data_IF_082928824843
#
_entry.id   IF_082928824843
#
_cell.length_a   1.000
_cell.length_b   1.000
_cell.length_c   1.000
_cell.angle_alpha   90.00
_cell.angle_beta   90.00
_cell.angle_gamma   90.00
#
_symmetry.space_group_name_H-M   'P 1'
#
loop_
_entity.id
_entity.type
_entity.pdbx_description
1 polymer ?
#
# COMPACT_ATOMS: atom_id res chain seq x y z
N UNK A 1 10.66 -16.09 -17.01
CA UNK A 1 9.64 -16.96 -16.96
C UNK A 1 9.00 -18.66 -16.06
N UNK A 2 10.51 -19.31 -15.99
CA UNK A 2 9.99 -20.90 -15.16
C UNK A 2 9.44 -19.98 -14.27
N UNK A 3 10.34 -19.82 -12.94
CA UNK A 3 9.75 -19.27 -11.54
C UNK A 3 8.76 -18.35 -11.79
N UNK A 4 7.65 -17.70 -12.58
CA UNK A 4 6.49 -17.37 -12.24
C UNK A 4 5.68 -18.52 -12.80
N UNK A 5 5.74 -19.56 -14.23
CA UNK A 5 5.18 -20.72 -14.25
C UNK A 5 4.87 -21.84 -13.30
N UNK A 6 5.69 -21.86 -12.67
CA UNK A 6 6.33 -22.90 -11.42
C UNK A 6 4.89 -21.91 -10.31
N UNK A 7 5.46 -20.78 -9.86
CA UNK A 7 4.71 -20.20 -8.95
C UNK A 7 2.76 -20.54 -9.56
N UNK A 8 2.87 -20.12 -10.52
CA UNK A 8 1.43 -20.32 -11.00
C UNK A 8 0.83 -21.91 -10.91
N UNK A 9 1.79 -23.02 -11.49
CA UNK A 9 1.22 -24.13 -11.26
C UNK A 9 1.14 -24.61 -9.71
N UNK A 10 1.84 -24.14 -9.29
CA UNK A 10 1.88 -24.28 -7.50
C UNK A 10 0.40 -23.51 -6.92
N UNK A 11 0.17 -22.89 -7.72
CA UNK A 11 -1.44 -21.96 -6.93
C UNK A 11 -0.73 -21.33 -5.85
N UNK A 12 0.36 -20.42 -5.89
CA UNK A 12 1.18 -19.18 -5.19
C UNK A 12 -0.37 -18.06 -5.78
N UNK A 13 -0.79 -18.01 -6.81
CA UNK A 13 -1.27 -16.96 -7.44
C UNK A 13 -2.03 -17.00 -8.74
N UNK A 14 -2.98 -16.68 -8.88
CA UNK A 14 -3.78 -17.28 -10.16
C UNK A 14 -3.00 -16.47 -11.19
N UNK A 15 -2.67 -15.17 -11.13
CA UNK A 15 -1.95 -14.47 -12.59
C UNK A 15 -1.08 -13.32 -11.70
N UNK A 16 -0.05 -12.36 -12.52
CA UNK A 16 0.39 -11.45 -11.90
C UNK A 16 1.27 -10.37 -13.65
N UNK A 17 1.13 -9.64 -13.21
CA UNK A 17 2.17 -8.69 -14.13
C UNK A 17 3.56 -7.88 -12.87
N UNK A 18 4.32 -7.96 -14.45
CA UNK A 18 5.92 -7.87 -13.34
C UNK A 18 6.54 -6.62 -14.74
N UNK A 19 7.06 -6.09 -14.21
CA UNK A 19 7.49 -4.49 -14.62
C UNK A 19 8.53 -4.21 -13.53
N UNK A 20 9.83 -4.03 -14.77
CA UNK A 20 11.02 -3.51 -14.33
C UNK A 20 11.36 -2.89 -15.30
N UNK A 21 12.06 -1.23 -14.69
CA UNK A 21 12.63 -0.11 -15.49
C UNK A 21 14.28 0.19 -15.17
N UNK A 22 14.94 0.68 -15.78
CA UNK A 22 16.29 0.81 -14.90
C UNK A 22 16.85 2.52 -15.58
N UNK A 23 17.26 3.11 -15.31
CA UNK A 23 17.27 4.58 -15.85
C UNK A 23 16.76 5.34 -16.51
N UNK A 24 15.03 4.56 -16.01
CA UNK A 24 13.92 5.66 -16.43
C UNK A 24 13.24 4.68 -17.85
N UNK A 25 14.22 3.77 -17.78
CA UNK A 25 13.86 3.25 -19.59
C UNK A 25 13.30 1.21 -18.99
N UNK A 26 11.85 1.42 -19.34
CA UNK A 26 10.91 0.23 -19.30
C UNK A 26 11.79 -1.35 -19.80
N UNK A 27 12.33 -2.06 -19.53
CA UNK A 27 13.14 -3.38 -20.44
C UNK A 27 12.24 -4.69 -20.24
N UNK A 28 11.26 -4.45 -18.70
CA UNK A 28 10.31 -6.03 -19.19
C UNK A 28 9.29 -5.24 -18.45
N UNK A 29 8.08 -5.33 -18.98
CA UNK A 29 6.30 -5.23 -18.67
C UNK A 29 5.82 -6.43 -19.39
N UNK A 30 5.41 -7.44 -18.42
CA UNK A 30 4.42 -8.93 -18.85
C UNK A 30 3.92 -8.95 -18.15
N UNK A 31 2.74 -9.79 -18.38
CA UNK A 31 1.42 -10.07 -17.71
C UNK A 31 1.56 -12.06 -17.97
N UNK A 32 0.96 -13.00 -16.83
CA UNK A 32 0.82 -13.93 -16.96
C UNK A 32 -0.35 -14.88 -16.06
N UNK A 33 -0.31 -15.83 -16.52
CA UNK A 33 -1.93 -16.52 -15.92
C UNK A 33 -3.13 -15.51 -16.08
N UNK A 34 -4.31 -15.84 -15.58
CA UNK A 34 -5.07 -15.25 -15.95
C UNK A 34 -5.80 -15.05 -13.94
N UNK A 35 -7.03 -14.34 -14.25
CA UNK A 35 -7.84 -13.68 -13.29
C UNK A 35 -8.34 -14.34 -11.91
N UNK A 36 -8.21 -15.68 -12.17
CA UNK A 36 -8.74 -16.86 -11.60
C UNK A 36 -7.83 -18.15 -11.74
N UNK A 37 -7.75 -18.99 -10.84
CA UNK A 37 -7.59 -20.40 -11.53
C UNK A 37 -8.57 -21.59 -12.26
N UNK A 38 -9.37 -20.79 -12.75
CA UNK A 38 -10.13 -21.13 -13.80
C UNK A 38 -9.82 -20.78 -14.94
N UNK A 39 -9.17 -22.09 -15.62
CA UNK A 39 -8.44 -21.71 -16.99
C UNK A 39 -9.49 -21.32 -18.11
N UNK A 40 -10.74 -20.90 -18.13
CA UNK A 40 -11.96 -19.80 -18.56
C UNK A 40 -11.80 -18.91 -18.51
N UNK A 41 -11.44 -18.18 -17.09
CA UNK A 41 -10.85 -16.96 -16.84
C UNK A 41 -10.23 -16.09 -17.49
N UNK A 42 -10.47 -14.86 -17.72
CA UNK A 42 -9.92 -13.73 -18.41
C UNK A 42 -8.77 -13.93 -17.95
N UNK A 43 -7.49 -14.15 -19.16
CA UNK A 43 -6.06 -13.88 -18.84
C UNK A 43 -5.93 -12.40 -18.63
N UNK A 44 -4.54 -12.42 -17.50
CA UNK A 44 -4.30 -11.39 -17.35
C UNK A 44 -3.42 -10.38 -18.53
N UNK A 45 -3.60 -9.46 -18.48
CA UNK A 45 -3.24 -8.54 -19.77
C UNK A 45 -2.25 -7.16 -18.84
N UNK A 46 -1.24 -6.34 -19.58
CA UNK A 46 -0.72 -4.82 -18.50
C UNK A 46 -1.54 -4.03 -18.19
N UNK A 47 -2.91 -4.23 -18.83
CA UNK A 47 -3.92 -2.69 -18.13
C UNK A 47 -5.09 -3.69 -17.10
N UNK A 48 -5.08 -4.06 -17.02
CA UNK A 48 -5.73 -5.10 -15.38
C UNK A 48 -5.19 -4.60 -14.41
N UNK A 49 -5.93 -3.66 -13.45
CA UNK A 49 -5.94 -3.05 -12.37
C UNK A 49 -5.89 -4.14 -10.65
N UNK A 50 -5.29 -4.28 -9.96
CA UNK A 50 -4.59 -4.82 -8.86
C UNK A 50 -4.97 -3.89 -7.75
N UNK A 51 -5.34 -4.77 -6.80
CA UNK A 51 -5.62 -4.09 -5.16
C UNK A 51 -4.44 -3.84 -5.00
N UNK A 52 -3.55 -2.81 -4.51
CA UNK A 52 -2.20 -2.47 -3.87
C UNK A 52 -2.14 -2.55 -2.91
N UNK A 53 -3.16 -3.03 -1.66
CA UNK A 53 -2.65 -3.01 -0.07
C UNK A 53 -2.57 -1.88 0.00
N UNK A 54 -1.06 -2.09 1.20
CA UNK A 54 -0.23 -1.21 1.78
C UNK A 54 0.58 -0.54 1.04
N UNK A 55 0.94 -0.77 -0.17
CA UNK A 55 0.88 0.21 -0.81
C UNK A 55 1.13 0.98 -1.09
N UNK A 56 -0.69 1.44 -1.02
CA UNK A 56 -1.23 2.75 -0.99
C UNK A 56 -1.15 3.24 0.30
N UNK A 57 0.30 3.16 1.10
CA UNK A 57 1.09 4.13 2.12
C UNK A 57 2.03 5.01 1.24
N UNK A 58 2.69 3.94 0.49
CA UNK A 58 3.79 4.92 -0.09
C UNK A 58 2.93 5.76 -1.23
N UNK A 59 2.61 5.08 -2.09
CA UNK A 59 2.02 5.67 -3.88
C UNK A 59 0.93 6.63 -3.59
N UNK A 60 -0.07 6.50 -2.30
CA UNK A 60 -0.69 7.75 -2.01
C UNK A 60 -0.33 8.29 -0.94
N UNK A 61 -0.61 8.02 0.38
CA UNK A 61 -0.56 8.46 1.13
C UNK A 61 0.77 9.47 1.74
N UNK A 62 2.28 9.01 1.52
CA UNK A 62 3.57 9.43 1.48
C UNK A 62 3.98 10.53 0.47
N UNK A 63 3.08 10.12 -0.81
CA UNK A 63 3.72 10.85 -2.15
C UNK A 63 2.74 12.03 -1.49
N UNK A 64 1.21 12.63 -1.10
CA UNK A 64 0.52 13.38 -0.56
C UNK A 64 1.13 14.19 0.44
N UNK A 65 1.96 13.37 1.19
CA UNK A 65 2.30 14.13 2.70
C UNK A 65 3.79 14.74 2.20
N UNK A 66 4.56 14.13 1.49
CA UNK A 66 5.95 14.82 1.12
C UNK A 66 5.63 15.77 0.33
N UNK A 67 4.25 16.11 -0.79
CA UNK A 67 4.21 16.96 -1.48
C UNK A 67 4.00 18.34 -0.40
N UNK A 68 3.12 17.77 0.68
CA UNK A 68 2.33 18.99 1.13
C UNK A 68 3.51 19.16 2.13
N UNK A 69 4.52 18.70 2.34
CA UNK A 69 5.84 19.44 3.43
C UNK A 69 6.31 19.87 2.23
N UNK A 70 6.84 19.80 0.82
CA UNK A 70 7.66 20.50 -0.16
C UNK A 70 7.11 21.99 0.00
N UNK A 71 5.63 21.84 -0.04
CA UNK A 71 4.86 23.36 0.25
C UNK A 71 5.23 23.94 1.56
N UNK A 72 5.67 23.15 2.05
CA UNK A 72 5.66 23.97 3.75
C UNK A 72 4.19 24.30 4.40
N UNK A 73 3.00 23.08 4.09
CA UNK A 73 1.92 22.87 4.99
C UNK A 73 1.94 21.62 5.70
N UNK A 74 3.11 20.88 5.54
CA UNK A 74 2.66 19.78 6.69
C UNK A 74 4.64 19.16 6.78
N UNK A 75 4.39 18.99 8.46
CA UNK A 75 6.19 19.00 8.95
C UNK A 75 5.82 17.39 9.71
N UNK A 76 6.69 16.65 9.15
CA UNK A 76 6.43 15.11 9.90
C UNK A 76 6.98 14.71 11.01
N UNK A 77 7.84 15.82 11.74
CA UNK A 77 8.10 16.12 12.73
C UNK A 77 7.14 16.56 14.10
N UNK A 78 6.75 16.82 13.46
CA UNK A 78 4.67 17.67 14.46
C UNK A 78 4.63 16.45 15.21
N UNK A 79 3.72 16.46 15.81
CA UNK A 79 2.44 15.44 16.39
C UNK A 79 0.89 15.50 15.84
N UNK A 80 0.72 14.36 16.42
CA UNK A 80 -0.85 14.11 15.60
C UNK A 80 -1.75 15.83 16.06
N UNK A 81 -1.77 16.06 17.41
CA UNK A 81 -2.49 17.93 17.72
C UNK A 81 -2.08 18.68 16.95
N UNK A 82 -1.34 18.60 16.07
CA UNK A 82 -0.91 19.55 15.79
C UNK A 82 -1.46 19.69 14.03
N UNK A 83 -2.01 18.56 13.35
CA UNK A 83 -3.12 18.53 12.57
C UNK A 83 -4.73 18.06 12.50
N UNK A 84 -4.76 17.35 13.39
CA UNK A 84 -6.11 16.92 13.74
C UNK A 84 -6.41 17.06 15.70
N UNK A 85 -6.35 18.19 15.62
CA UNK A 85 -6.30 18.32 17.55
C UNK A 85 -8.07 18.15 17.67
N UNK A 86 -9.29 18.24 17.00
CA UNK A 86 -10.43 17.90 17.08
C UNK A 86 -10.41 16.21 17.54
N UNK A 87 -9.96 15.55 17.08
CA UNK A 87 -9.72 14.28 17.15
C UNK A 87 -9.09 13.62 17.83
N UNK A 88 -8.12 13.90 18.20
CA UNK A 88 -7.35 13.49 19.53
C UNK A 88 -6.75 14.21 20.56
N UNK A 89 -7.43 15.28 20.61
CA UNK A 89 -7.17 15.86 22.19
C UNK A 89 -8.20 15.35 23.41
N UNK A 90 -6.72 15.66 24.46
CA UNK A 90 -6.97 14.49 25.93
C UNK A 90 -6.48 13.13 25.77
N UNK A 91 -6.54 12.70 24.40
CA UNK A 91 -6.25 11.18 24.16
C UNK A 91 -4.75 11.23 24.20
N UNK A 92 -4.03 9.77 24.46
CA UNK A 92 -2.77 9.84 24.30
C UNK A 92 -2.36 9.36 22.58
N UNK A 93 -2.77 10.32 22.13
CA UNK A 93 -2.39 10.44 20.73
C UNK A 93 -2.10 11.67 20.18
N UNK A 94 -2.32 12.82 20.61
CA UNK A 94 -2.56 13.84 20.41
C UNK A 94 -0.79 14.19 20.77
N UNK A 95 -0.23 13.73 21.55
CA UNK A 95 1.57 14.16 21.36
C UNK A 95 2.38 13.00 21.18
N UNK A 96 1.64 11.96 20.17
CA UNK A 96 2.45 11.12 19.23
C UNK A 96 2.76 11.59 18.03
N UNK A 97 4.39 12.18 17.89
CA UNK A 97 5.30 12.27 17.11
C UNK A 97 4.85 11.60 15.47
N UNK A 98 4.43 12.08 14.52
CA UNK A 98 4.19 11.89 13.29
C UNK A 98 5.28 11.00 12.43
N UNK A 99 6.64 11.22 12.26
CA UNK A 99 7.93 9.91 12.24
C UNK A 99 7.70 9.41 12.65
N UNK A 100 7.71 9.16 14.27
CA UNK A 100 7.87 7.71 15.05
C UNK A 100 6.24 7.22 14.20
N UNK A 101 5.16 7.26 14.12
CA UNK A 101 4.40 6.75 13.68
C UNK A 101 4.10 5.88 12.23
N UNK A 102 4.92 7.00 11.39
CA UNK A 102 5.46 6.61 10.00
C UNK A 102 6.70 5.69 9.76
N UNK A 103 7.51 5.21 10.97
CA UNK A 103 8.62 4.21 11.23
C UNK A 103 7.99 3.51 11.52
N UNK A 104 7.10 2.94 11.66
CA UNK A 104 5.87 2.10 12.81
C UNK A 104 6.48 1.99 14.60
N UNK A 105 7.22 3.12 15.14
CA UNK A 105 8.05 2.84 16.27
C UNK A 105 7.07 3.85 17.28
N UNK A 106 5.95 3.62 16.85
CA UNK A 106 4.99 5.40 18.35
C UNK A 106 4.64 4.50 19.17
N UNK A 107 4.75 2.65 18.97
CA UNK A 107 4.12 1.79 20.67
C UNK A 107 2.43 1.49 20.00
N UNK A 108 1.96 1.47 18.75
CA UNK A 108 0.60 1.23 18.39
C UNK A 108 0.50 0.22 18.29
N UNK A 109 -0.75 -0.14 18.38
CA UNK A 109 -0.92 -2.06 18.45
C UNK A 109 -1.10 -2.26 16.40
N UNK A 110 -0.73 -2.99 16.03
CA UNK A 110 -0.79 -3.65 14.34
C UNK A 110 -1.78 -3.27 13.90
N UNK A 111 -3.06 -3.68 14.14
CA UNK A 111 -4.54 -3.32 13.91
C UNK A 111 -5.28 -3.63 14.65
N UNK A 112 -6.51 -3.36 14.51
CA UNK A 112 -7.80 -3.48 14.92
C UNK A 112 -9.10 -4.32 14.46
N UNK A 113 -9.54 -5.37 14.49
CA UNK A 113 -10.63 -5.89 13.37
C UNK A 113 -12.38 -5.41 13.56
N UNK A 114 -11.75 -4.14 12.96
CA UNK A 114 -12.84 -2.96 13.46
C UNK A 114 -14.51 -3.83 12.16
N UNK A 115 -14.06 -4.77 11.45
CA UNK A 115 -14.88 -5.47 11.07
C UNK A 115 -15.92 -6.69 12.20
N UNK A 116 -15.57 -7.20 13.27
CA UNK A 116 -15.84 -8.22 13.75
C UNK A 116 -17.06 -7.24 14.56
N UNK A 117 -16.57 -6.14 14.88
CA UNK A 117 -17.66 -5.77 15.76
C UNK A 117 -19.03 -5.28 14.72
N UNK A 118 -19.14 -5.41 13.91
CA UNK A 118 -20.29 -5.46 12.60
C UNK A 118 -21.02 -6.46 12.09
N UNK A 119 -20.93 -7.30 12.86
CA UNK A 119 -21.31 -8.69 12.73
C UNK A 119 -22.03 -9.13 13.45
N UNK A 120 -23.68 -9.47 13.18
CA UNK A 120 -24.14 -10.26 13.88
C UNK A 120 -24.73 -11.91 13.66
N UNK A 121 -24.54 -12.56 14.96
CA UNK A 121 -24.80 -14.49 14.29
C UNK A 121 -23.55 -14.91 13.56
N UNK A 122 -22.52 -13.95 13.13
CA UNK A 122 -20.96 -13.84 12.33
C UNK A 122 -21.40 -13.68 10.98
N UNK A 123 -22.51 -12.59 10.64
CA UNK A 123 -22.52 -11.97 9.19
C UNK A 123 -23.21 -10.61 9.23
N UNK A 124 -22.99 -9.58 8.55
CA UNK A 124 -23.28 -8.65 8.53
C UNK A 124 -24.53 -8.04 9.28
N UNK A 125 -24.33 -6.89 10.04
CA UNK A 125 -25.71 -7.18 11.22
C UNK A 125 -26.61 -5.95 10.08
N UNK A 126 -28.27 -6.32 9.93
CA UNK A 126 -28.95 -5.23 9.85
C UNK A 126 -29.00 -3.96 10.07
N UNK A 127 -28.58 -3.76 10.88
CA UNK A 127 -28.56 -2.38 12.06
C UNK A 127 -27.60 -1.34 11.61
N UNK A 128 -26.65 -2.38 10.80
CA UNK A 128 -25.40 -0.96 10.42
C UNK A 128 -24.82 -1.25 8.78
N UNK A 129 -25.79 -2.24 8.15
CA UNK A 129 -25.59 -2.30 6.91
C UNK A 129 -26.99 -1.90 5.98
N UNK A 130 -26.95 -1.65 5.43
CA UNK A 130 -27.76 -1.73 3.38
C UNK A 130 -27.33 -2.32 2.25
N UNK A 131 -28.26 -3.10 1.83
CA UNK A 131 -27.83 -3.80 0.72
C UNK A 131 -28.50 -2.77 -0.84
N UNK A 132 -28.61 -1.69 -0.51
CA UNK A 132 -28.92 -0.44 -0.56
C UNK A 132 -28.50 1.08 -0.99
N UNK A 133 -27.77 1.27 -1.41
CA UNK A 133 -27.14 3.07 -1.34
C UNK A 133 -28.38 3.60 -0.86
N UNK A 134 -28.06 4.24 0.27
CA UNK A 134 -29.02 5.49 0.83
C UNK A 134 -28.16 6.50 1.49
N UNK A 135 -29.27 7.22 2.18
CA UNK A 135 -28.76 8.87 2.46
C UNK A 135 -27.62 8.15 3.52
N UNK A 136 -28.24 7.52 4.04
CA UNK A 136 -27.27 7.00 5.91
C UNK A 136 -26.36 6.00 5.16
N UNK A 137 -26.46 5.02 4.10
CA UNK A 137 -25.47 3.81 3.71
C UNK A 137 -24.93 4.82 2.50
N UNK A 138 -23.99 5.64 2.29
CA UNK A 138 -23.45 5.97 1.22
C UNK A 138 -21.85 4.77 1.13
N UNK A 139 -21.15 4.81 2.27
CA UNK A 139 -20.06 3.75 2.33
C UNK A 139 -20.10 2.50 1.78
N UNK A 140 -19.99 2.12 0.46
CA UNK A 140 -19.54 0.70 -0.10
C UNK A 140 -18.24 -0.09 -0.16
N UNK A 141 -19.00 -0.77 0.49
CA UNK A 141 -18.17 -2.49 1.80
C UNK A 141 -18.03 -3.69 0.75
N UNK A 142 -18.69 -3.90 0.12
CA UNK A 142 -18.84 -4.72 -1.26
C UNK A 142 -19.90 -4.50 -2.19
N UNK A 143 -20.08 -5.84 -2.97
CA UNK A 143 -21.15 -5.50 -3.62
C UNK A 143 -22.41 -5.28 -2.63
N UNK A 144 -23.92 -5.16 -3.16
CA UNK A 144 -25.02 -5.26 -2.48
C UNK A 144 -24.92 -5.14 -1.13
N UNK A 145 -23.57 -4.35 -0.57
CA UNK A 145 -23.23 -3.91 0.86
C UNK A 145 -22.66 -2.93 1.50
N UNK A 146 -23.54 -1.82 1.68
CA UNK A 146 -23.07 -0.08 2.27
C UNK A 146 -23.79 -0.47 3.63
N UNK A 147 -22.26 0.46 4.44
CA UNK A 147 -22.18 0.66 5.99
C UNK A 147 -22.71 2.15 6.19
N UNK A 148 -23.38 2.29 7.31
CA UNK A 148 -23.74 3.28 8.09
C UNK A 148 -22.79 4.45 8.23
N UNK A 149 -22.78 5.67 7.84
CA UNK A 149 -21.94 6.81 7.07
C UNK A 149 -21.03 6.88 9.21
N UNK A 150 -22.23 7.15 9.57
CA UNK A 150 -21.37 7.29 11.04
C UNK A 150 -20.35 6.10 11.39
N UNK A 151 -20.38 4.99 10.94
CA UNK A 151 -19.41 3.65 11.52
C UNK A 151 -17.87 4.36 11.44
N UNK A 152 -18.06 5.45 10.66
CA UNK A 152 -16.24 6.18 10.40
C UNK A 152 -15.96 6.31 11.44
N UNK A 153 -17.09 6.88 12.53
CA UNK A 153 -16.06 7.99 13.64
C UNK A 153 -16.42 6.93 15.00
N UNK A 154 -17.05 6.05 14.60
CA UNK A 154 -16.49 4.70 15.67
C UNK A 154 -15.15 4.11 15.59
N UNK A 155 -15.00 3.72 13.95
CA UNK A 155 -13.41 3.48 13.63
C UNK A 155 -12.33 4.07 14.34
N UNK A 156 -12.12 5.94 14.00
CA UNK A 156 -11.79 6.84 14.61
C UNK A 156 -11.27 6.70 15.85
N UNK A 157 -12.69 6.82 16.54
CA UNK A 157 -12.42 6.91 18.10
C UNK A 157 -12.11 5.52 18.57
N UNK A 158 -12.54 4.54 18.67
CA UNK A 158 -12.16 3.07 18.58
C UNK A 158 -10.36 3.55 18.40
N UNK A 159 -9.42 4.06 17.25
CA UNK A 159 -7.97 4.39 17.14
C UNK A 159 -7.45 5.21 18.37
N UNK A 160 -7.59 6.11 18.27
CA UNK A 160 -7.45 7.44 19.36
C UNK A 160 -7.29 6.89 20.77
N UNK A 161 -8.15 5.84 21.11
CA UNK A 161 -8.51 5.25 22.53
C UNK A 161 -8.10 3.86 22.42
N UNK A 162 -6.98 3.69 21.33
CA UNK A 162 -6.38 2.40 21.85
C UNK A 162 -5.38 2.36 22.71
N UNK A 163 -4.36 1.51 23.23
CA UNK A 163 -3.69 1.41 23.69
C UNK A 163 -2.13 1.24 23.16
N UNK A 164 -1.62 2.20 23.62
CA UNK A 164 -0.29 2.61 23.18
C UNK A 164 0.62 1.93 23.99
N UNK A 165 1.68 1.02 23.70
CA UNK A 165 2.51 0.39 24.50
C UNK A 165 4.00 1.29 24.70
N UNK A 166 4.60 1.79 25.82
CA UNK A 166 5.33 2.33 26.76
C UNK A 166 6.66 1.90 25.67
N UNK A 167 6.92 1.25 25.65
CA UNK A 167 8.13 0.70 24.88
C UNK A 167 8.12 1.20 23.40
N UNK A 168 8.89 1.93 22.56
CA UNK A 168 8.72 2.28 21.17
C UNK A 168 9.87 1.65 20.39
N UNK A 169 9.68 0.54 20.11
CA UNK A 169 10.05 -0.68 19.42
C UNK A 169 9.08 -0.44 17.99
N UNK A 170 10.23 -0.90 16.93
CA UNK A 170 9.75 -1.14 15.76
C UNK A 170 8.18 -2.34 15.75
N UNK A 171 7.10 -1.78 15.49
CA UNK A 171 6.28 -2.84 15.07
C UNK A 171 4.87 -2.40 14.33
N UNK A 172 4.99 -2.86 12.89
CA UNK A 172 4.11 -2.32 11.57
C UNK A 172 2.91 -2.25 12.84
N UNK A 173 2.60 -0.88 11.97
CA UNK A 173 1.10 -0.69 12.39
C UNK A 173 0.23 0.34 11.19
N UNK A 174 -1.10 -0.16 10.76
CA UNK A 174 -2.32 0.02 10.35
C UNK A 174 -2.45 1.48 10.55
N UNK A 175 -2.72 1.85 12.29
CA UNK A 175 -3.65 2.68 12.92
C UNK A 175 -3.16 4.60 12.53
N UNK A 176 -2.02 4.22 12.13
CA UNK A 176 -1.13 6.10 12.25
C UNK A 176 -1.55 6.42 10.80
N UNK A 177 -1.87 5.33 9.62
CA UNK A 177 -2.15 5.45 8.29
C UNK A 177 -3.91 5.34 8.14
N UNK A 178 -4.85 5.10 8.98
CA UNK A 178 -5.85 5.53 9.56
C UNK A 178 -5.99 7.32 9.53
N UNK A 179 -5.33 8.01 10.02
CA UNK A 179 -5.20 8.98 10.82
C UNK A 179 -5.02 9.87 9.27
N UNK A 180 -3.82 9.91 8.86
CA UNK A 180 -3.99 10.25 7.27
C UNK A 180 -4.83 10.92 6.31
N UNK A 181 -5.82 9.79 6.47
CA UNK A 181 -7.37 10.15 5.71
C UNK A 181 -7.93 11.71 6.52
N UNK A 182 -7.17 11.89 7.55
CA UNK A 182 -7.79 12.63 8.48
C UNK A 182 -7.48 13.95 8.50
N UNK A 183 -5.88 14.13 8.49
CA UNK A 183 -4.77 14.98 8.18
C UNK A 183 -4.81 15.80 6.97
N UNK A 184 -5.03 14.84 5.80
CA UNK A 184 -4.85 15.55 4.85
C UNK A 184 -6.38 16.48 4.52
N UNK A 185 -7.28 15.97 4.27
CA UNK A 185 -8.91 16.93 4.54
C UNK A 185 -8.80 18.16 5.58
N UNK A 186 -7.99 18.46 6.94
CA UNK A 186 -7.89 18.91 7.58
C UNK A 186 -7.02 20.23 6.77
N UNK A 187 -5.60 19.93 5.85
CA UNK A 187 -5.14 20.86 5.68
C UNK A 187 -5.25 21.21 4.27
N UNK A 188 -5.90 20.81 3.47
CA UNK A 188 -6.05 20.74 2.30
C UNK A 188 -7.58 21.00 1.64
N UNK A 189 -8.50 20.73 2.40
CA UNK A 189 -10.00 20.87 2.26
C UNK A 189 -10.24 19.87 1.20
N UNK A 190 -9.63 18.78 0.87
CA UNK A 190 -9.85 17.95 -0.12
C UNK A 190 -9.77 16.41 0.27
N UNK A 191 -10.12 15.53 0.01
CA UNK A 191 -10.55 13.95 0.17
C UNK A 191 -8.85 13.77 -0.02
N UNK A 192 -8.17 12.39 0.45
CA UNK A 192 -7.01 11.87 0.51
C UNK A 192 -7.20 11.37 -1.21
N UNK A 193 -8.32 10.36 -1.80
CA UNK A 193 -8.44 10.41 -3.30
C UNK A 193 -8.57 11.70 -4.16
N UNK A 194 -9.52 12.79 -4.02
CA UNK A 194 -9.09 13.83 -4.30
C UNK A 194 -7.59 14.80 -4.75
N UNK A 195 -7.19 14.61 -3.38
CA UNK A 195 -5.31 15.04 -3.70
C UNK A 195 -4.64 13.89 -4.69
N UNK A 196 -4.72 12.62 -3.93
CA UNK A 196 -3.90 11.53 -5.11
C UNK A 196 -4.04 11.93 -6.36
N UNK A 197 -5.67 12.18 -7.03
CA UNK A 197 -5.89 12.37 -8.31
C UNK A 197 -5.30 13.26 -9.06
N UNK A 198 -5.29 14.45 -7.89
CA UNK A 198 -4.42 15.47 -8.67
C UNK A 198 -2.84 15.15 -8.98
N UNK A 199 -1.98 14.18 -8.14
CA UNK A 199 -0.39 14.29 -8.33
C UNK A 199 -0.24 13.32 -9.54
N UNK A 200 -1.19 12.39 -9.67
CA UNK A 200 -1.73 11.34 -10.73
C UNK A 200 -1.85 11.94 -12.11
N UNK A 201 -2.85 13.27 -11.73
CA UNK A 201 -2.41 13.72 -13.43
C UNK A 201 -1.80 14.64 -13.77
N UNK A 202 -0.65 15.39 -12.69
CA UNK A 202 0.50 15.50 -13.12
C UNK A 202 1.88 14.47 -13.25
N UNK A 203 1.48 13.50 -13.07
CA UNK A 203 2.21 12.41 -13.52
C UNK A 203 2.10 12.03 -15.00
N UNK A 204 0.98 11.93 -15.22
CA UNK A 204 0.13 11.58 -16.38
C UNK A 204 -0.18 9.97 -16.47
N UNK A 205 -0.83 9.85 -15.19
CA UNK A 205 -1.26 8.53 -15.32
C UNK A 205 -2.46 8.12 -14.86
N UNK A 206 -3.19 7.33 -15.29
CA UNK A 206 -5.01 7.45 -14.98
C UNK A 206 -5.22 5.92 -14.75
N UNK A 207 -4.48 4.77 -14.93
CA UNK A 207 -5.13 3.56 -14.33
C UNK A 207 -4.32 3.27 -12.59
N UNK A 208 -4.47 4.02 -11.88
CA UNK A 208 -4.42 4.17 -10.72
C UNK A 208 -4.97 5.37 -9.70
N UNK A 209 -6.43 4.94 -8.76
CA UNK A 209 -6.59 5.16 -8.20
C UNK A 209 -7.39 4.65 -6.88
N UNK A 210 -8.69 5.11 -6.42
CA UNK A 210 -9.39 4.53 -5.01
C UNK A 210 -10.45 4.55 -5.83
N UNK A 211 -11.94 3.83 -5.30
CA UNK A 211 -13.08 3.21 -5.81
C UNK A 211 -13.34 2.68 -7.08
N UNK A 212 -12.30 1.65 -7.69
CA UNK A 212 -12.14 1.29 -9.37
C UNK A 212 -13.06 0.97 -9.91
N UNK A 213 -14.61 0.43 -9.07
CA UNK A 213 -15.85 -0.15 -10.18
C UNK A 213 -16.40 1.53 -9.86
N UNK A 214 -15.99 2.53 -9.58
CA UNK A 214 -16.56 3.78 -10.63
C UNK A 214 -15.70 4.55 -11.75
N UNK A 215 -14.50 4.36 -12.25
CA UNK A 215 -13.64 4.46 -13.27
C UNK A 215 -13.58 3.45 -14.00
N UNK A 216 -13.37 2.32 -14.03
CA UNK A 216 -13.40 1.18 -14.78
C UNK A 216 -13.81 -0.01 -14.76
N UNK A 217 -14.04 -0.79 -15.95
CA UNK A 217 -14.96 -2.30 -16.39
C UNK A 217 -14.41 -3.35 -15.39
N UNK A 218 -15.66 -3.21 -14.99
CA UNK A 218 -15.49 -4.97 -14.15
C UNK A 218 -14.49 -5.89 -14.27
N UNK A 219 -14.39 -6.21 -15.86
CA UNK A 219 -13.54 -7.05 -16.62
C UNK A 219 -11.94 -6.85 -16.67
N UNK A 220 -11.66 -5.47 -16.14
CA UNK A 220 -10.48 -5.35 -16.03
C UNK A 220 -9.93 -4.94 -14.39
N UNK A 221 -10.99 -5.14 -13.82
CA UNK A 221 -10.48 -5.50 -11.88
C UNK A 221 -10.34 -6.67 -11.51
N UNK A 222 -9.07 -6.95 -11.40
CA UNK A 222 -8.40 -8.60 -10.74
C UNK A 222 -9.09 -8.65 -9.59
N UNK A 223 -10.08 -9.98 -9.17
CA UNK A 223 -10.68 -10.09 -8.43
C UNK A 223 -9.56 -10.84 -7.25
N UNK A 224 -9.73 -10.44 -6.00
CA UNK A 224 -9.24 -10.34 -4.71
C UNK A 224 -9.28 -11.93 -3.86
N UNK A 225 -9.94 -11.90 -3.32
CA UNK A 225 -10.71 -12.81 -2.46
C UNK A 225 -12.08 -13.35 -2.46
N UNK A 226 -12.22 -14.76 -2.65
CA UNK A 226 -13.72 -15.15 -2.04
C UNK A 226 -14.12 -14.79 -0.59
N UNK A 227 -13.88 -14.07 0.00
CA UNK A 227 -14.34 -13.76 1.30
C UNK A 227 -15.46 -14.22 1.96
N UNK A 228 -15.64 -15.03 2.93
CA UNK A 228 -16.37 -16.45 3.26
C UNK A 228 -16.52 -16.04 4.83
N UNK A 229 -15.98 -14.97 5.39
CA UNK A 229 -15.85 -14.64 6.34
C UNK A 229 -16.43 -13.70 7.63
N UNK A 230 -16.39 -12.60 6.18
CA UNK A 230 -16.82 -11.23 6.26
C UNK A 230 -18.19 -10.40 5.55
N UNK A 231 -17.88 -10.63 4.34
CA UNK A 231 -18.72 -10.20 3.19
C UNK A 231 -19.38 -11.21 2.45
N UNK A 232 -19.06 -12.40 2.49
CA UNK A 232 -19.62 -13.78 2.00
C UNK A 232 -19.97 -13.67 0.60
N UNK A 233 -18.80 -12.77 -0.49
CA UNK A 233 -18.97 -12.66 -1.99
C UNK A 233 -17.24 -12.89 -2.35
N UNK A 234 -17.36 -13.03 -3.77
CA UNK A 234 -16.23 -12.65 -4.31
C UNK A 234 -16.18 -11.26 -4.40
N UNK A 235 -15.10 -10.54 -3.71
CA UNK A 235 -14.39 -9.18 -3.59
C UNK A 235 -13.34 -8.68 -5.31
N UNK A 236 -14.10 -7.99 -5.76
CA UNK A 236 -13.39 -7.54 -7.59
C UNK A 236 -13.77 -5.97 -7.41
N UNK A 237 -13.00 -5.28 -7.39
CA UNK A 237 -13.23 -4.20 -7.53
C UNK A 237 -13.48 -3.28 -6.31
N UNK A 238 -13.59 -4.12 -5.36
CA UNK A 238 -13.95 -3.54 -3.89
C UNK A 238 -12.89 -4.00 -3.07
N UNK A 239 -12.35 -2.87 -1.86
CA UNK A 239 -10.88 -3.00 -1.30
C UNK A 239 -10.93 -4.20 -0.66
N UNK A 240 -9.94 -5.04 -0.52
CA UNK A 240 -9.55 -6.16 -0.09
C UNK A 240 -9.33 -6.03 1.73
N UNK A 241 -8.90 -5.10 2.16
CA UNK A 241 -8.82 -4.64 3.40
C UNK A 241 -10.26 -4.39 3.88
N UNK A 242 -10.77 -5.06 4.92
CA UNK A 242 -12.23 -4.78 5.54
C UNK A 242 -12.19 -3.82 6.43
N UNK A 243 -10.64 -2.76 6.95
CA UNK A 243 -10.66 -1.66 7.78
C UNK A 243 -11.47 -0.83 6.67
N UNK A 244 -10.32 -0.71 5.24
CA UNK A 244 -10.67 0.38 4.19
C UNK A 244 -11.68 0.42 3.62
N UNK A 245 -12.39 -1.20 3.38
CA UNK A 245 -13.79 -1.04 2.78
C UNK A 245 -14.56 -0.48 4.10
N UNK A 246 -14.68 -0.53 5.39
CA UNK A 246 -15.84 -0.32 6.22
C UNK A 246 -15.21 1.56 6.17
N UNK A 247 -14.20 2.44 5.58
CA UNK A 247 -14.21 3.42 5.64
C UNK A 247 -14.39 4.05 3.69
N UNK A 248 -15.31 3.57 3.37
CA UNK A 248 -15.72 3.72 2.27
C UNK A 248 -14.24 3.28 1.01
N UNK A 249 -13.79 2.60 0.96
CA UNK A 249 -12.87 2.08 0.14
C UNK A 249 -11.57 2.76 0.27
N UNK A 250 -11.71 3.78 0.71
CA UNK A 250 -10.38 5.68 0.98
C UNK A 250 -9.59 5.37 2.28
N UNK A 251 -8.76 4.84 2.21
CA UNK A 251 -7.91 5.18 3.08
C UNK A 251 -6.77 5.33 3.09
N UNK A 252 -6.04 5.83 4.22
CA UNK A 252 -4.23 5.99 4.13
C UNK A 252 -3.40 4.40 4.24
N UNK A 253 -3.96 3.37 4.39
CA UNK A 253 -2.87 2.07 4.82
C UNK A 253 -3.78 1.25 4.20
N UNK A 254 -4.43 1.46 2.83
CA UNK A 254 -5.41 0.48 2.18
C UNK A 254 -6.25 1.31 0.84
N UNK A 255 -6.83 0.96 0.06
CA UNK A 255 -7.54 1.12 -0.89
C UNK A 255 -7.37 1.79 -2.55
N UNK A 256 -5.96 1.71 -2.70
CA UNK A 256 -5.42 2.40 -4.30
C UNK A 256 -5.45 1.06 -4.97
N UNK A 257 -5.88 1.09 -6.06
CA UNK A 257 -5.65 0.65 -6.80
C UNK A 257 -4.37 0.57 -8.32
N UNK A 258 -4.24 -0.13 -9.56
CA UNK A 258 -3.18 0.51 -10.03
C UNK A 258 -3.14 -1.24 -10.92
N UNK A 259 -2.24 -0.69 -12.25
CA UNK A 259 -1.35 -1.24 -13.57
C UNK A 259 -0.02 -1.40 -12.31
N UNK A 260 0.63 -2.35 -13.02
CA UNK A 260 2.16 -2.10 -12.74
C UNK A 260 2.67 -1.02 -13.36
N UNK A 261 2.20 -0.41 -14.75
CA UNK A 261 2.68 0.32 -15.17
C UNK A 261 2.76 1.67 -14.26
N UNK A 262 1.30 2.03 -14.07
CA UNK A 262 1.36 3.39 -13.28
C UNK A 262 2.00 3.37 -11.64
N UNK A 263 2.20 2.01 -11.02
CA UNK A 263 2.72 2.01 -9.89
C UNK A 263 4.62 2.67 -10.29
N UNK A 264 5.00 2.20 -11.61
CA UNK A 264 6.03 2.40 -11.39
C UNK A 264 6.30 3.70 -11.86
N UNK A 265 5.74 4.54 -12.64
CA UNK A 265 5.98 5.81 -12.89
C UNK A 265 5.90 6.27 -11.46
N UNK A 266 4.90 6.46 -10.47
CA UNK A 266 5.09 6.58 -9.08
C UNK A 266 6.50 6.86 -8.36
N UNK A 267 6.62 5.40 -8.80
CA UNK A 267 8.09 4.41 -8.02
C UNK A 267 9.35 5.38 -8.91
N UNK A 268 8.98 5.55 -10.04
CA UNK A 268 10.47 6.39 -10.90
C UNK A 268 10.06 7.81 -10.41
N UNK A 269 9.24 8.27 -10.14
CA UNK A 269 9.15 9.58 -9.49
C UNK A 269 9.93 9.76 -8.35
N UNK A 270 9.77 8.89 -7.44
CA UNK A 270 10.44 8.62 -6.07
C UNK A 270 11.76 8.67 -6.49
N UNK A 271 12.53 7.47 -7.43
CA UNK A 271 13.96 7.23 -7.78
C UNK A 271 14.42 8.85 -8.27
N UNK A 272 13.74 9.71 -8.58
CA UNK A 272 14.03 10.77 -8.89
C UNK A 272 13.59 11.89 -8.50
N UNK A 273 14.22 11.52 -7.03
CA UNK A 273 13.77 12.15 -5.81
C UNK A 273 12.32 13.52 -5.55
N UNK A 274 11.59 13.27 -6.31
CA UNK A 274 10.24 13.69 -6.39
C UNK A 274 10.49 14.53 -8.21
N UNK A 275 11.05 14.36 -8.75
CA UNK A 275 10.98 14.90 -10.10
C UNK A 275 10.15 14.01 -11.00
N UNK A 276 9.33 14.49 -11.72
CA UNK A 276 8.90 13.36 -13.47
C UNK A 276 8.53 14.39 -14.42
N UNK A 277 9.32 14.35 -15.36
CA UNK A 277 9.42 15.20 -16.73
C UNK A 277 10.06 16.55 -16.36
N UNK A 278 8.92 17.36 -16.31
CA UNK A 278 9.90 19.14 -16.27
C UNK A 278 8.71 19.46 -14.91
N UNK A 279 8.13 18.00 -14.11
CA UNK A 279 7.50 18.65 -12.88
C UNK A 279 7.99 18.53 -11.65
N UNK A 280 9.01 19.01 -10.60
CA UNK A 280 9.27 18.88 -9.48
C UNK A 280 7.59 18.56 -8.62
N UNK A 281 7.34 17.39 -8.34
CA UNK A 281 6.10 17.28 -7.39
C UNK A 281 6.36 16.99 -5.75
N UNK A 282 7.47 16.78 -5.35
CA UNK A 282 8.11 16.73 -4.13
C UNK A 282 9.64 17.51 -4.11
N UNK A 283 9.77 17.81 -3.32
CA UNK A 283 11.60 18.61 -2.90
C UNK A 283 12.74 17.64 -3.13
N UNK A 284 13.44 17.86 -3.50
CA UNK A 284 14.38 16.34 -3.49
C UNK A 284 14.82 16.39 -2.01
N UNK A 285 15.09 17.09 -1.26
CA UNK A 285 15.65 17.23 0.35
C UNK A 285 14.32 16.49 1.06
N UNK A 286 13.16 16.75 0.76
CA UNK A 286 12.03 15.96 1.58
C UNK A 286 11.76 14.55 0.90
N UNK A 287 12.00 14.40 0.27
CA UNK A 287 12.71 12.78 -0.62
C UNK A 287 13.29 11.94 0.19
N UNK A 288 14.63 12.71 -0.01
CA UNK A 288 15.69 12.07 1.04
C UNK A 288 15.95 11.78 1.90
N UNK A 289 14.80 12.84 2.95
CA UNK A 289 14.61 12.40 4.10
C UNK A 289 14.10 11.43 4.53
N UNK A 290 12.85 11.32 3.65
CA UNK A 290 11.61 10.23 3.88
C UNK A 290 12.33 8.89 3.68
N UNK A 291 13.03 9.43 2.17
CA UNK A 291 14.70 7.20 2.25
C UNK A 291 14.98 7.21 2.86
N UNK A 292 15.86 7.82 4.08
CA UNK A 292 16.35 7.91 5.17
C UNK A 292 15.64 6.72 6.35
N UNK A 293 16.44 6.39 7.12
CA UNK A 293 16.18 5.76 8.28
C UNK A 293 16.34 5.96 9.31
N UNK A 294 15.90 7.21 10.21
CA UNK A 294 16.18 7.93 11.21
C UNK A 294 16.52 6.96 12.32
N UNK A 295 15.38 5.70 13.01
CA UNK A 295 15.99 5.18 13.85
C UNK A 295 16.86 4.16 13.65
N UNK A 296 17.86 3.80 13.09
CA UNK A 296 18.61 2.77 12.59
C UNK A 296 19.54 2.53 13.62
N UNK A 297 20.14 3.48 14.22
CA UNK A 297 21.41 3.70 14.69
C UNK A 297 20.30 3.48 16.75
N UNK A 298 19.47 4.35 16.61
CA UNK A 298 19.00 4.24 18.45
C UNK A 298 18.23 2.97 18.50
N UNK A 299 17.32 2.54 17.39
CA UNK A 299 16.53 1.21 18.03
C UNK A 299 16.74 -0.22 17.25
N UNK A 300 17.19 0.11 15.85
CA UNK A 300 17.68 -1.05 14.63
C UNK A 300 16.80 -1.00 14.12
N UNK A 301 15.72 0.18 13.97
CA UNK A 301 14.74 0.14 12.74
C UNK A 301 14.79 0.60 11.96
N UNK A 302 14.67 0.03 10.77
CA UNK A 302 15.42 0.11 8.97
C UNK A 302 14.42 1.05 8.25
N UNK A 303 13.54 0.93 8.73
CA UNK A 303 12.32 1.83 8.09
C UNK A 303 12.46 3.28 7.89
N UNK A 304 12.53 3.92 6.75
CA UNK A 304 12.38 5.09 6.11
C UNK A 304 10.84 5.52 6.95
N UNK A 305 10.69 6.60 6.73
CA UNK A 305 9.69 7.69 6.96
C UNK A 305 8.48 6.80 5.69
N UNK A 306 7.39 6.25 6.37
CA UNK A 306 6.65 5.34 5.48
C UNK A 306 7.23 4.16 4.63
N UNK A 307 8.49 4.45 4.17
CA UNK A 307 9.34 3.03 3.39
C UNK A 307 9.44 2.15 4.17
N UNK A 308 9.47 1.11 3.47
CA UNK A 308 10.46 -0.47 3.77
C UNK A 308 11.77 0.00 2.95
N UNK A 309 12.59 -0.62 3.90
CA UNK A 309 13.66 -0.88 3.47
C UNK A 309 14.82 -2.05 3.52
N UNK A 310 15.80 -2.30 2.71
CA UNK A 310 16.28 -3.77 3.12
C UNK A 310 16.67 -3.82 4.48
N UNK A 311 16.64 -5.13 4.76
CA UNK A 311 16.84 -6.24 6.03
C UNK A 311 18.40 -5.79 6.10
N UNK A 312 19.03 -5.01 7.41
CA UNK A 312 20.08 -5.23 7.86
C UNK A 312 20.60 -6.38 7.87
N UNK A 313 22.16 -6.65 7.97
CA UNK A 313 22.83 -7.79 7.57
C UNK A 313 22.12 -8.72 7.62
N UNK A 314 21.29 -9.11 6.46
CA UNK A 314 20.81 -10.69 6.65
C UNK A 314 20.17 -11.09 4.93
N UNK A 315 19.83 -12.52 5.50
CA UNK A 315 18.74 -12.68 4.11
C UNK A 315 17.54 -12.64 5.08
N UNK A 316 16.28 -12.65 3.45
CA UNK A 316 14.63 -12.62 4.08
C UNK A 316 14.67 -11.17 4.01
N UNK A 317 13.57 -10.95 4.28
CA UNK A 317 12.73 -9.41 4.24
C UNK A 317 11.74 -9.38 2.61
N UNK A 318 11.61 -8.14 3.06
CA UNK A 318 11.38 -7.76 1.42
C UNK A 318 11.98 -7.55 -0.38
N UNK A 319 13.23 -7.64 0.02
CA UNK A 319 14.07 -7.95 -0.65
C UNK A 319 14.83 -9.34 -0.77
N UNK A 320 15.66 -9.28 -2.33
CA UNK A 320 16.25 -10.21 -2.54
C UNK A 320 17.75 -10.02 -1.71
N UNK A 321 18.56 -10.92 -1.31
CA UNK A 321 19.76 -10.94 -0.50
C UNK A 321 20.88 -10.33 -1.55
N UNK A 322 21.47 -9.49 -1.44
CA UNK A 322 22.58 -8.61 -2.01
C UNK A 322 22.40 -8.07 -3.56
N UNK A 323 21.09 -7.91 -3.67
CA UNK A 323 20.28 -6.98 -4.62
C UNK A 323 19.91 -5.71 -4.49
N UNK A 324 19.67 -5.58 -3.28
CA UNK A 324 19.41 -3.74 -3.33
C UNK A 324 19.94 -3.00 -2.21
N UNK A 325 20.35 -1.72 -3.16
CA UNK A 325 21.26 -1.26 -1.89
C UNK A 325 20.60 -0.54 -0.79
N UNK A 326 21.45 -0.49 0.25
CA UNK A 326 21.05 0.23 1.69
C UNK A 326 19.93 1.74 1.44
N UNK A 327 20.20 2.39 0.54
CA UNK A 327 19.31 3.53 -0.31
C UNK A 327 18.17 3.34 -0.41
N UNK A 328 18.16 1.93 -1.08
CA UNK A 328 16.70 1.41 -2.21
C UNK A 328 15.68 1.18 -1.24
N UNK A 329 14.41 1.61 -1.66
CA UNK A 329 13.31 1.65 -0.79
C UNK A 329 12.05 1.05 -1.58
N UNK A 330 11.00 0.93 -0.77
CA UNK A 330 9.48 0.33 -1.13
C UNK A 330 8.57 0.17 -0.33
N UNK A 331 7.88 -1.10 -1.21
CA UNK A 331 6.57 -1.30 0.28
C UNK A 331 5.87 -2.93 -0.49
N UNK A 332 5.45 -4.08 0.40
CA UNK A 332 4.63 -4.93 -0.01
C UNK A 332 3.18 -4.71 0.04
N UNK A 333 2.53 -5.64 -0.49
CA UNK A 333 0.87 -5.61 -0.48
C UNK A 333 0.49 -6.91 0.13
N UNK A 334 -0.32 -6.91 0.91
CA UNK A 334 -1.17 -7.97 1.60
C UNK A 334 -1.56 -9.11 0.49
N UNK A 335 -2.20 -8.33 -0.57
CA UNK A 335 -2.79 -9.21 -1.57
C UNK A 335 -1.48 -9.61 -2.77
N UNK A 336 -0.23 -9.30 -2.45
CA UNK A 336 0.93 -10.51 -3.24
C UNK A 336 2.17 -9.09 -3.64
N UNK A 337 1.25 -8.33 -3.65
CA UNK A 337 2.07 -6.98 -4.48
C UNK A 337 3.78 -6.67 -3.75
N UNK A 338 5.01 -6.55 -4.64
CA UNK A 338 5.62 -5.50 -3.96
C UNK A 338 6.27 -4.81 -5.19
N UNK A 339 6.76 -3.75 -4.77
CA UNK A 339 7.23 -2.58 -5.64
C UNK A 339 8.63 -2.13 -4.52
N UNK A 340 9.44 -1.86 -5.76
CA UNK A 340 10.71 -1.73 -4.85
C UNK A 340 11.52 -0.17 -5.87
N UNK A 341 12.79 0.69 -5.31
CA UNK A 341 13.16 1.54 -5.97
C UNK A 341 14.54 1.81 -5.41
N UNK A 342 15.46 1.30 -6.11
CA UNK A 342 17.29 1.89 -5.93
C UNK A 342 18.00 2.56 -6.36
N UNK A 343 18.11 3.63 -5.69
CA UNK A 343 18.81 4.81 -6.40
C UNK A 343 20.47 4.45 -7.06
N UNK A 344 21.12 3.49 -6.32
CA UNK A 344 22.55 3.20 -6.76
C UNK A 344 22.45 2.08 -8.00
N UNK A 345 21.67 1.49 -7.98
CA UNK A 345 21.10 0.61 -9.83
C UNK A 345 20.51 1.71 -10.63
N UNK A 346 19.69 2.39 -9.71
CA UNK A 346 18.54 2.97 -10.88
C UNK A 346 17.65 2.20 -11.44
N UNK A 347 17.46 1.31 -10.88
CA UNK A 347 16.39 0.07 -10.90
C UNK A 347 14.67 0.10 -10.13
N UNK A 348 13.67 0.46 -11.19
CA UNK A 348 12.44 -0.18 -10.40
C UNK A 348 12.60 -1.31 -10.82
N UNK A 349 11.29 -1.81 -9.59
CA UNK A 349 10.59 -3.02 -9.74
C UNK A 349 9.22 -3.10 -9.63
N UNK A 350 8.48 -3.63 -10.09
CA UNK A 350 7.27 -3.95 -9.69
C UNK A 350 6.02 -5.44 -10.23
N UNK A 351 5.91 -5.72 -8.83
CA UNK A 351 5.23 -7.15 -9.05
C UNK A 351 3.85 -6.83 -8.52
N UNK A 352 2.47 -7.09 -9.19
CA UNK A 352 1.49 -7.32 -8.98
C UNK A 352 1.01 -8.58 -8.93
N UNK A 353 -0.18 -9.29 -7.99
CA UNK A 353 -0.75 -10.31 -8.06
C UNK A 353 -1.77 -10.33 -6.67
N UNK A 354 -2.66 -11.45 -7.67
CA UNK A 354 -3.93 -11.72 -6.23
C UNK A 354 -3.65 -13.36 -5.75
N UNK A 355 -2.07 -13.12 -5.03
CA UNK A 355 -2.31 -14.17 -4.50
C UNK A 355 -3.24 -14.65 -3.32
N UNK A 356 -4.05 -13.51 -2.58
CA UNK A 356 -5.24 -13.68 -1.58
C UNK A 356 -6.55 -14.51 -2.38
N UNK A 357 -6.65 -14.44 -3.60
CA UNK A 357 -7.83 -15.60 -4.23
C UNK A 357 -7.09 -16.77 -4.39
N UNK A 358 -8.40 -18.09 -4.05
CA UNK A 358 -9.45 -17.47 -3.76
C UNK A 358 -9.62 -17.25 -1.57
N UNK A 359 -8.81 -17.37 -1.58
CA UNK A 359 -8.08 -17.42 -0.10
C UNK A 359 -7.37 -17.05 1.14
N UNK A 360 -7.34 -16.13 1.65
CA UNK A 360 -6.06 -14.71 2.10
C UNK A 360 -5.06 -15.53 2.93
N UNK A 361 -5.16 -17.16 3.41
CA UNK A 361 -4.02 -18.07 4.05
C UNK A 361 -3.49 -18.47 3.02
N UNK A 362 -3.76 -18.35 1.45
CA UNK A 362 -2.71 -18.91 0.90
C UNK A 362 -1.12 -18.11 1.04
N UNK A 363 -0.10 -18.71 1.46
CA UNK A 363 1.43 -18.11 1.79
C UNK A 363 1.74 -18.73 0.95
N UNK A 364 1.98 -19.19 -0.30
CA UNK A 364 3.21 -19.93 -0.92
C UNK A 364 4.06 -19.13 -1.95
N UNK A 365 3.43 -17.91 -2.09
CA UNK A 365 3.62 -16.44 -2.65
C UNK A 365 4.95 -16.19 -2.03
N UNK A 366 4.93 -16.39 -0.83
CA UNK A 366 5.93 -15.92 0.27
C UNK A 366 6.94 -17.28 0.89
N UNK A 367 6.68 -18.47 1.15
CA UNK A 367 7.54 -19.66 1.07
C UNK A 367 7.90 -19.89 0.30
N UNK A 368 7.73 -19.67 -1.08
CA UNK A 368 7.82 -20.07 -2.78
C UNK A 368 9.20 -18.54 -2.49
N UNK A 369 9.53 -17.43 -1.85
CA UNK A 369 10.06 -16.27 -2.43
C UNK A 369 10.12 -15.75 -3.80
N UNK A 370 8.79 -16.25 -4.38
CA UNK A 370 8.71 -15.58 -6.11
C UNK A 370 8.65 -14.12 -6.10
N UNK A 371 8.77 -13.52 -5.21
CA UNK A 371 9.18 -11.85 -5.88
C UNK A 371 10.39 -11.56 -5.78
N UNK A 372 11.20 -12.21 -4.70
CA UNK A 372 12.55 -12.13 -4.52
C UNK A 372 13.39 -12.62 -5.16
N UNK A 373 12.93 -13.45 -5.64
CA UNK A 373 13.44 -14.29 -6.68
C UNK A 373 13.27 -13.40 -7.88
N UNK A 374 12.48 -13.70 -8.86
CA UNK A 374 12.21 -12.34 -9.51
C UNK A 374 13.11 -11.40 -9.44
N UNK A 375 12.98 -10.54 -8.76
CA UNK A 375 13.94 -9.76 -8.25
C UNK A 375 15.15 -9.80 -8.31
N UNK A 376 15.71 -10.77 -8.07
CA UNK A 376 17.13 -11.25 -7.93
C UNK A 376 17.50 -11.37 -9.34
N UNK A 377 16.86 -12.13 -10.34
CA UNK A 377 17.14 -12.62 -11.79
C UNK A 377 17.26 -11.04 -13.04
N UNK A 378 16.29 -9.90 -12.51
CA UNK A 378 16.41 -8.86 -12.52
C UNK A 378 17.69 -8.19 -12.81
N UNK A 379 17.50 -7.97 -11.10
CA UNK A 379 19.19 -7.69 -11.02
C UNK A 379 20.15 -7.74 -11.01
N UNK A 380 20.14 -9.21 -11.39
CA UNK A 380 21.59 -9.73 -12.22
C UNK A 380 21.84 -9.54 -13.52
N UNK A 381 20.56 -9.65 -13.97
CA UNK A 381 20.69 -8.74 -15.99
C UNK A 381 21.01 -7.65 -16.26
N UNK A 382 20.61 -6.69 -14.84
CA UNK A 382 21.18 -5.53 -14.84
C UNK A 382 22.76 -5.29 -14.02
N UNK A 383 23.19 -6.25 -13.96
CA UNK A 383 25.01 -5.94 -13.52
C UNK A 383 25.04 -5.79 -12.65
N UNK A 384 23.79 -6.05 -11.39
CA UNK A 384 23.75 -5.22 -10.14
C UNK A 384 23.98 -5.69 -8.89
N UNK A 385 25.00 -5.87 -8.32
CA UNK A 385 24.73 -6.61 -6.74
C UNK A 385 25.58 -5.53 -6.06
N UNK A 386 24.99 -5.92 -4.42
CA UNK A 386 25.71 -5.53 -3.47
C UNK A 386 26.55 -6.21 -2.23
N UNK A 387 26.82 -7.60 -3.31
CA UNK A 387 28.01 -8.60 -2.39
C UNK A 387 28.90 -7.93 -2.82
N UNK A 388 29.72 -7.35 -2.23
CA UNK A 388 31.46 -7.28 -2.32
C UNK A 388 32.00 -8.43 -2.89
N UNK A 389 32.83 -9.24 -4.05
CA UNK A 389 33.37 -10.29 -4.36
C UNK A 389 34.27 -9.78 -3.42
N UNK A 390 34.79 -10.29 -2.33
CA UNK A 390 35.86 -11.03 -1.61
C UNK A 390 36.72 -11.79 -2.34
N UNK A 391 38.12 -10.75 -2.63
CA UNK A 391 39.04 -11.08 -3.70
C UNK A 391 39.81 -11.63 -2.90
#
# INVERSE_FOLDING_TARGET
DSIINEAIEAKAFPGCQILAAKDGYVFLNKSYGNHTYDSTSKKVTNDDIYDLASITKIASSSAILMNLQSNGLFNVDSTLGTYIPKLVDSTNFENLNLKQIFTHQAGLVSWIPFHLKTLENGKPSSSLYSKDKTPTHQNRVANDLYILNSYRDTILNRIVNSKIKPIKRYKYSDLGFYLVNEIIPTITNKSQQDYSQLLYDRLGIYNIGYNPRERWELNRLVPTENDMRFRYQLIQGDVHDQGAALMGGVSGHAGLFSTAQDLAVVMQMFLNKGIYGEDTLIDPNVMDYYATAPFVKSNRNRRGITFDKPVINGAGGPTCFGCASNKSFGHSGFTGNLTWADPESGIVYVFLSNRVYPDAENRKLITMNVRTNVQKVITDACGFSTLTTIE
#
